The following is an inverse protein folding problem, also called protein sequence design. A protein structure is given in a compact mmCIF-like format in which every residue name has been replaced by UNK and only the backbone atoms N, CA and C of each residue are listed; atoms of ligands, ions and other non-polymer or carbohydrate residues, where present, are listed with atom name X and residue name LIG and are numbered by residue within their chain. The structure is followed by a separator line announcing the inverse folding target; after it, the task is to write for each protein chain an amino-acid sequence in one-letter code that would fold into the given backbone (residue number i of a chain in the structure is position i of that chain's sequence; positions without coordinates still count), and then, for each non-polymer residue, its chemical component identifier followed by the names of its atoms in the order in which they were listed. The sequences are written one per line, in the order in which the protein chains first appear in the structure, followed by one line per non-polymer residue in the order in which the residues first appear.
data_IF_732844061546
#
_entry.id   IF_732844061546
#
_cell.length_a   1.000
_cell.length_b   1.000
_cell.length_c   1.000
_cell.angle_alpha   90.00
_cell.angle_beta   90.00
_cell.angle_gamma   90.00
#
_symmetry.space_group_name_H-M   'P 1'
#
loop_
_entity.id
_entity.type
_entity.pdbx_description
1 polymer ?
#
# COMPACT_ATOMS: atom_id res chain seq x y z
N UNK A 1 -3.35 18.97 16.06
CA UNK A 1 -2.93 17.85 16.01
C UNK A 1 -1.49 18.58 15.96
N UNK A 2 -0.01 17.81 16.59
CA UNK A 2 1.00 18.29 16.31
C UNK A 2 1.90 18.67 15.10
N UNK A 3 2.35 19.39 14.22
CA UNK A 3 3.06 19.61 13.01
C UNK A 3 4.62 18.26 12.47
N UNK A 4 3.90 17.24 11.97
CA UNK A 4 4.86 16.63 11.76
C UNK A 4 5.80 16.52 10.34
N UNK A 5 4.98 17.57 9.84
CA UNK A 5 5.71 17.89 8.12
C UNK A 5 6.82 18.49 8.39
N UNK A 6 7.78 18.78 9.48
CA UNK A 6 9.24 19.16 8.93
C UNK A 6 10.37 18.55 8.60
N UNK A 7 10.53 18.34 7.24
CA UNK A 7 11.57 17.94 6.56
C UNK A 7 12.67 17.96 7.18
N UNK A 8 13.60 16.44 7.51
CA UNK A 8 14.48 16.36 7.95
C UNK A 8 15.90 17.01 7.63
N UNK A 9 16.82 17.83 8.75
CA UNK A 9 17.82 18.54 8.02
C UNK A 9 18.84 18.02 7.28
N UNK A 10 18.94 19.13 5.81
CA UNK A 10 20.23 18.25 5.33
C UNK A 10 19.57 17.12 3.97
N UNK A 11 18.18 17.12 4.08
CA UNK A 11 17.18 16.42 2.74
C UNK A 11 17.83 17.31 1.53
N UNK A 12 18.17 16.15 0.40
CA UNK A 12 18.80 16.88 -0.63
C UNK A 12 17.49 17.00 -1.84
N UNK A 13 16.11 16.36 -1.08
CA UNK A 13 15.33 16.24 -2.06
C UNK A 13 14.13 17.35 -1.13
N UNK A 14 13.16 18.12 -2.13
CA UNK A 14 12.46 19.57 -1.79
C UNK A 14 10.81 18.69 -1.75
N UNK A 15 10.76 18.07 -1.22
CA UNK A 15 8.72 17.40 -1.50
C UNK A 15 7.88 18.28 -1.37
N UNK A 16 7.08 18.76 -1.79
CA UNK A 16 5.78 19.76 -1.45
C UNK A 16 4.83 18.82 -1.08
N UNK A 17 4.34 19.76 0.17
CA UNK A 17 3.17 19.46 0.80
C UNK A 17 2.17 19.30 -0.36
N UNK A 18 1.56 17.96 -0.12
CA UNK A 18 0.20 17.68 -0.89
C UNK A 18 -1.18 17.74 -0.07
N UNK A 19 -2.25 18.27 -0.73
CA UNK A 19 -3.76 18.11 -0.37
C UNK A 19 -4.19 17.35 -1.15
N UNK A 20 -4.69 16.35 -0.59
CA UNK A 20 -5.54 15.65 -1.27
C UNK A 20 -7.33 16.40 -1.69
N UNK A 21 -7.50 16.42 -3.01
CA UNK A 21 -8.50 17.12 -3.26
C UNK A 21 -9.52 16.98 -4.30
N UNK A 22 -10.01 16.18 -4.16
CA UNK A 22 -11.16 15.72 -5.61
C UNK A 22 -12.17 16.65 -5.76
N UNK A 23 -11.96 16.69 -7.20
CA UNK A 23 -13.24 17.62 -7.92
C UNK A 23 -15.06 17.43 -7.45
N UNK A 24 -15.34 18.09 -7.25
CA UNK A 24 -17.11 17.96 -6.80
C UNK A 24 -17.60 17.17 -8.19
N UNK A 25 -17.19 17.57 -9.65
CA UNK A 25 -17.28 16.79 -10.61
C UNK A 25 -17.03 15.56 -10.58
N UNK A 26 -15.42 15.03 -9.90
CA UNK A 26 -15.34 13.77 -10.07
C UNK A 26 -15.48 13.06 -9.40
N UNK A 27 -16.13 13.63 -7.76
CA UNK A 27 -16.92 13.03 -6.69
C UNK A 27 -18.81 12.58 -7.39
N UNK A 28 -18.98 13.61 -8.08
CA UNK A 28 -20.44 13.41 -8.88
C UNK A 28 -20.68 11.95 -9.89
N UNK A 29 -19.92 12.27 -10.58
CA UNK A 29 -19.70 11.47 -11.68
C UNK A 29 -19.26 9.90 -10.61
N UNK A 30 -18.74 9.83 -9.54
CA UNK A 30 -18.63 8.57 -9.34
C UNK A 30 -19.98 8.06 -8.79
N UNK A 31 -20.66 9.05 -8.01
CA UNK A 31 -22.01 8.69 -7.50
C UNK A 31 -22.87 8.37 -8.86
N UNK A 32 -22.90 8.91 -9.74
CA UNK A 32 -23.48 8.53 -10.75
C UNK A 32 -23.58 7.32 -11.53
N UNK A 33 -22.12 6.91 -11.72
CA UNK A 33 -21.22 5.76 -11.85
C UNK A 33 -21.74 4.39 -10.97
N UNK A 34 -22.02 4.84 -9.52
CA UNK A 34 -22.20 3.89 -8.48
C UNK A 34 -23.68 3.36 -8.60
N UNK A 35 -24.85 4.55 -8.62
CA UNK A 35 -26.06 4.37 -8.78
C UNK A 35 -26.46 3.48 -10.33
N UNK A 36 -26.00 4.07 -11.53
CA UNK A 36 -26.36 3.70 -12.92
C UNK A 36 -25.99 2.04 -12.95
N UNK A 37 -24.41 1.26 -11.70
CA UNK A 37 -24.79 0.52 -12.31
C UNK A 37 -24.99 -0.77 -11.88
N UNK A 38 -25.67 -1.90 -12.62
CA UNK A 38 -26.68 -2.75 -11.85
C UNK A 38 -26.38 -3.79 -10.96
N UNK A 39 -26.17 -4.31 -10.46
CA UNK A 39 -26.10 -5.66 -9.34
C UNK A 39 -26.83 -6.89 -10.38
N UNK A 40 -26.43 -7.43 -10.49
CA UNK A 40 -25.99 -9.10 -11.58
C UNK A 40 -27.42 -9.44 -11.04
N UNK A 41 -28.01 -10.54 -11.76
CA UNK A 41 -29.02 -11.24 -11.12
C UNK A 41 -28.73 -12.36 -10.06
N UNK A 42 -29.61 -12.87 -9.37
CA UNK A 42 -29.01 -13.95 -8.40
C UNK A 42 -28.55 -15.44 -8.92
N UNK A 43 -27.52 -16.09 -8.53
CA UNK A 43 -27.23 -17.22 -9.05
C UNK A 43 -26.74 -18.36 -7.71
N UNK A 44 -26.94 -19.29 -7.93
CA UNK A 44 -26.10 -20.31 -6.73
C UNK A 44 -24.89 -19.97 -6.38
N UNK A 45 -24.17 -19.56 -7.35
CA UNK A 45 -22.54 -18.86 -6.87
C UNK A 45 -22.50 -17.67 -6.13
N UNK A 46 -23.42 -16.56 -6.22
CA UNK A 46 -23.24 -15.68 -5.58
C UNK A 46 -24.72 -15.86 -4.15
N UNK A 47 -25.46 -17.14 -3.94
CA UNK A 47 -25.80 -17.08 -2.70
C UNK A 47 -25.43 -17.79 -1.69
N UNK A 48 -24.46 -18.77 -1.58
CA UNK A 48 -23.27 -19.43 -0.82
C UNK A 48 -22.83 -18.04 0.12
N UNK A 49 -23.09 -18.86 1.54
CA UNK A 49 -22.93 -17.72 2.59
C UNK A 49 -21.63 -17.97 3.40
N UNK A 50 -21.02 -18.78 2.84
CA UNK A 50 -19.68 -19.10 3.60
C UNK A 50 -18.41 -18.40 2.66
N UNK A 51 -19.54 -18.25 1.35
CA UNK A 51 -18.33 -17.35 0.31
C UNK A 51 -17.02 -18.27 -0.26
N UNK A 52 -17.51 -19.57 -0.26
CA UNK A 52 -16.65 -20.11 -1.37
C UNK A 52 -16.71 -19.90 -2.21
N UNK A 53 -17.45 -19.79 -3.24
CA UNK A 53 -17.35 -18.51 -4.89
C UNK A 53 -17.39 -17.50 -4.37
N UNK A 54 -16.87 -17.15 -3.66
CA UNK A 54 -16.42 -15.11 -3.62
C UNK A 54 -17.68 -14.23 -3.62
N UNK A 55 -17.98 -13.40 -3.87
CA UNK A 55 -19.31 -12.40 -2.97
C UNK A 55 -19.93 -12.62 -3.44
N UNK A 56 -21.08 -12.63 -2.42
CA UNK A 56 -22.25 -12.80 -2.27
C UNK A 56 -23.61 -11.68 -2.90
N UNK A 57 -24.47 -11.38 -3.39
CA UNK A 57 -25.30 -11.00 -4.24
C UNK A 57 -25.57 -9.68 -2.94
N UNK A 58 -26.40 -10.27 -2.15
CA UNK A 58 -26.73 -9.56 -1.01
C UNK A 58 -25.50 -8.64 -0.37
N UNK A 59 -24.56 -8.95 0.12
CA UNK A 59 -23.92 -8.01 0.39
C UNK A 59 -23.26 -7.18 -0.87
N UNK A 60 -22.68 -7.39 -2.11
CA UNK A 60 -22.96 -6.01 -3.11
C UNK A 60 -23.83 -5.71 -3.14
N UNK A 61 -25.35 -5.82 -3.21
CA UNK A 61 -26.44 -4.79 -2.88
C UNK A 61 -26.43 -3.99 -1.88
N UNK A 62 -26.43 -4.73 -0.63
CA UNK A 62 -25.83 -3.61 0.38
C UNK A 62 -24.61 -2.49 0.24
N UNK A 63 -23.47 -3.14 0.09
CA UNK A 63 -22.22 -1.91 -0.36
C UNK A 63 -22.85 -1.22 -1.55
N UNK A 64 -23.40 -1.21 -2.33
CA UNK A 64 -23.61 -0.35 -3.52
C UNK A 64 -24.92 0.48 -2.71
N UNK A 65 -25.39 0.19 -1.69
CA UNK A 65 -26.54 1.26 -0.96
C UNK A 65 -26.38 2.16 -0.24
N UNK A 66 -25.07 1.41 1.04
CA UNK A 66 -24.13 2.00 1.86
C UNK A 66 -23.88 3.34 0.72
N UNK A 67 -23.29 2.86 -0.42
CA UNK A 67 -22.31 4.00 -1.15
C UNK A 67 -22.80 4.87 -1.25
N UNK A 68 -24.11 4.48 -1.89
CA UNK A 68 -24.91 5.91 -2.52
C UNK A 68 -25.73 6.18 -1.58
N UNK A 69 -25.79 5.90 -0.40
CA UNK A 69 -26.73 6.94 0.46
C UNK A 69 -26.28 7.23 1.96
N UNK A 70 -24.62 6.87 2.31
CA UNK A 70 -23.78 6.67 3.50
C UNK A 70 -22.83 6.88 3.16
N UNK A 71 -22.11 6.50 2.53
CA UNK A 71 -20.56 6.76 2.14
C UNK A 71 -20.16 8.69 1.88
N UNK A 72 -19.41 9.09 3.00
CA UNK A 72 -18.65 10.45 2.51
C UNK A 72 -17.62 10.49 2.12
N UNK A 73 -16.93 10.87 0.98
CA UNK A 73 -15.42 10.84 0.39
C UNK A 73 -15.05 11.96 1.04
N UNK A 74 -15.76 13.20 1.68
CA UNK A 74 -15.12 14.54 2.09
C UNK A 74 -14.55 14.07 3.65
N UNK A 75 -15.20 13.12 4.63
CA UNK A 75 -14.65 12.29 5.52
C UNK A 75 -13.08 11.98 5.41
N UNK A 76 -13.28 10.68 4.05
CA UNK A 76 -11.86 10.24 3.90
C UNK A 76 -10.99 11.30 3.39
N UNK A 77 -11.42 12.08 2.56
CA UNK A 77 -10.35 13.25 1.67
C UNK A 77 -9.69 13.87 3.65
N UNK A 78 -10.34 14.42 4.35
CA UNK A 78 -10.22 15.12 5.61
C UNK A 78 -9.39 14.33 6.52
N UNK A 79 -9.27 13.01 6.62
CA UNK A 79 -8.47 11.99 7.06
C UNK A 79 -7.50 11.94 6.58
N UNK A 80 -6.97 11.90 5.32
CA UNK A 80 -5.75 11.74 4.79
C UNK A 80 -5.33 13.08 4.77
N UNK A 81 -5.89 14.17 4.67
CA UNK A 81 -5.11 15.44 5.36
C UNK A 81 -4.85 15.89 6.45
N UNK A 82 -5.54 14.88 7.43
CA UNK A 82 -5.27 14.89 8.89
C UNK A 82 -3.58 15.05 9.51
N UNK A 83 -2.79 13.82 7.91
CA UNK A 83 -1.35 13.59 8.31
C UNK A 83 -0.67 14.51 7.17
N UNK A 84 0.28 14.90 7.63
CA UNK A 84 1.73 15.31 6.77
C UNK A 84 2.03 14.38 5.44
N UNK A 85 0.95 14.95 4.55
CA UNK A 85 1.32 13.92 2.32
C UNK A 85 2.35 15.22 1.97
N UNK A 86 2.89 14.29 0.94
CA UNK A 86 3.97 14.99 0.27
C UNK A 86 4.02 14.58 -1.28
N UNK A 87 4.63 15.61 -2.23
CA UNK A 87 4.76 15.10 -3.30
C UNK A 87 6.14 15.45 -3.92
N UNK A 88 6.49 14.75 -4.87
CA UNK A 88 8.12 14.50 -5.23
C UNK A 88 8.48 13.84 -6.28
N UNK A 89 9.02 14.68 -7.47
CA UNK A 89 9.68 14.05 -8.38
C UNK A 89 11.02 13.30 -8.37
N UNK A 90 11.12 12.26 -8.28
CA UNK A 90 12.69 11.55 -8.22
C UNK A 90 12.50 10.42 -9.73
N UNK A 91 13.70 11.04 -10.25
CA UNK A 91 14.22 10.15 -11.43
C UNK A 91 14.47 8.68 -11.06
N UNK A 92 13.74 7.87 -12.17
CA UNK A 92 14.63 6.04 -11.60
C UNK A 92 15.92 5.88 -12.02
N UNK A 93 16.49 4.40 -12.68
CA UNK A 93 17.24 4.39 -13.30
C UNK A 93 17.37 4.19 -14.59
N UNK A 94 16.36 4.66 -14.91
CA UNK A 94 16.45 4.43 -16.63
C UNK A 94 16.18 6.25 -16.99
N UNK A 95 16.24 7.43 -16.06
CA UNK A 95 16.13 8.67 -16.05
C UNK A 95 14.79 8.98 -16.60
N UNK A 96 14.20 8.58 -16.39
CA UNK A 96 11.83 8.63 -16.66
C UNK A 96 11.53 9.30 -14.82
N UNK A 97 11.57 10.57 -15.35
CA UNK A 97 10.71 11.24 -13.74
C UNK A 97 9.72 10.73 -13.24
N UNK A 98 9.59 10.46 -11.49
CA UNK A 98 8.70 9.68 -11.29
C UNK A 98 7.91 10.59 -10.14
N UNK A 99 6.38 11.16 -10.62
CA UNK A 99 6.22 11.96 -8.84
C UNK A 99 5.61 11.11 -8.46
N UNK A 100 6.36 10.37 -6.92
CA UNK A 100 6.03 10.10 -5.96
C UNK A 100 5.37 10.92 -4.84
N UNK A 101 3.98 10.21 -4.88
CA UNK A 101 3.22 10.84 -3.39
C UNK A 101 3.71 9.71 -1.81
N UNK A 102 3.83 10.66 -0.65
CA UNK A 102 3.89 9.46 0.38
C UNK A 102 3.48 10.19 1.50
N UNK A 103 2.95 9.71 2.72
CA UNK A 103 2.43 10.68 4.13
C UNK A 103 4.11 9.90 4.65
N UNK A 104 4.08 11.28 6.14
CA UNK A 104 4.92 11.31 6.57
C UNK A 104 4.87 11.41 7.97
N UNK A 105 5.42 11.24 8.96
CA UNK A 105 5.81 11.54 10.06
C UNK A 105 7.10 11.69 10.48
N UNK A 106 7.54 13.29 10.53
CA UNK A 106 9.24 13.53 10.96
C UNK A 106 8.93 14.18 12.50
N UNK A 107 10.07 13.38 13.15
CA UNK A 107 10.49 13.77 14.28
C UNK A 107 11.52 14.92 14.68
N UNK A 108 11.27 15.88 15.36
CA UNK A 108 12.32 16.53 15.79
C UNK A 108 13.63 15.80 16.99
N UNK A 109 13.51 14.34 17.28
CA UNK A 109 14.14 13.73 17.87
C UNK A 109 15.62 13.49 16.70
N UNK A 110 16.44 13.83 17.81
CA UNK A 110 17.92 14.01 16.57
C UNK A 110 18.08 12.25 16.30
N UNK A 111 17.95 11.27 17.18
CA UNK A 111 18.52 9.81 17.08
C UNK A 111 16.79 9.28 16.90
N UNK A 112 15.96 9.80 16.26
CA UNK A 112 14.97 9.12 15.59
C UNK A 112 15.36 8.11 14.75
N UNK A 113 14.64 6.77 14.87
CA UNK A 113 15.07 5.94 13.73
C UNK A 113 14.02 6.10 12.19
N UNK A 114 14.70 6.31 11.37
CA UNK A 114 13.98 6.19 9.95
C UNK A 114 13.34 4.52 9.81
N UNK A 115 12.16 4.96 9.26
CA UNK A 115 11.26 3.52 9.31
C UNK A 115 10.11 4.06 7.65
N UNK A 116 11.02 3.19 6.62
CA UNK A 116 9.94 3.52 5.48
C UNK A 116 8.85 2.05 5.34
N UNK A 117 7.91 2.34 4.95
CA UNK A 117 6.40 1.58 5.21
C UNK A 117 5.75 1.41 3.50
N UNK A 118 5.68 0.07 3.25
CA UNK A 118 5.76 -0.29 1.73
C UNK A 118 4.11 -0.63 1.99
N UNK A 119 2.82 -0.50 1.56
CA UNK A 119 2.05 -0.98 1.05
C UNK A 119 2.01 -2.38 -0.02
N UNK A 120 0.87 -2.86 -0.07
CA UNK A 120 0.22 -3.69 -1.45
C UNK A 120 -0.80 -3.62 -1.96
N UNK A 121 -1.46 -4.46 -2.45
CA UNK A 121 -2.69 -4.35 -3.18
C UNK A 121 -3.60 -5.40 -2.64
N UNK A 122 -4.94 -4.94 -2.74
CA UNK A 122 -5.67 -3.93 -2.77
C UNK A 122 -5.31 -2.71 -2.34
N UNK A 123 -4.14 -2.55 -1.42
CA UNK A 123 -4.77 -1.18 -0.51
C UNK A 123 -3.66 -0.29 -0.88
N UNK A 124 -3.17 0.58 -0.19
CA UNK A 124 -2.88 1.62 -0.11
C UNK A 124 -2.18 1.99 1.07
N UNK A 125 -1.30 3.43 0.95
CA UNK A 125 -1.10 4.30 2.39
C UNK A 125 -2.00 4.74 3.50
N UNK A 126 -3.37 3.86 3.25
CA UNK A 126 -4.00 4.23 3.83
C UNK A 126 -4.74 3.11 4.97
N UNK A 127 -3.78 2.01 4.83
CA UNK A 127 -3.85 0.87 5.50
C UNK A 127 -2.76 1.45 6.84
N UNK A 128 -1.80 2.28 6.91
CA UNK A 128 -0.81 2.78 7.92
C UNK A 128 -1.59 3.59 8.88
N UNK A 129 -2.57 4.40 8.59
CA UNK A 129 -3.63 5.47 9.48
C UNK A 129 -4.12 4.55 10.91
N UNK A 130 -4.52 3.49 10.95
CA UNK A 130 -4.19 3.45 12.35
C UNK A 130 -3.04 3.33 13.11
N UNK A 131 -1.91 3.26 12.79
CA UNK A 131 -0.96 2.71 13.17
C UNK A 131 -0.06 4.38 13.49
N UNK A 132 -0.39 5.21 12.61
CA UNK A 132 -0.26 6.64 12.81
C UNK A 132 -0.94 7.76 13.48
N UNK A 133 -1.94 6.81 13.61
CA UNK A 133 -3.16 7.55 15.35
C UNK A 133 -2.45 7.17 16.31
N UNK A 134 -1.97 6.21 16.58
CA UNK A 134 -1.32 5.19 17.89
C UNK A 134 0.19 5.59 17.93
N UNK A 135 0.83 6.14 17.00
CA UNK A 135 1.94 7.01 16.91
C UNK A 135 1.37 8.34 17.87
N UNK A 136 0.46 8.94 17.55
CA UNK A 136 0.21 10.61 16.91
C UNK A 136 -0.45 10.40 18.68
N UNK A 137 -0.80 9.66 19.37
CA UNK A 137 -1.87 10.05 19.96
C UNK A 137 -0.45 9.48 21.39
N UNK A 138 0.57 8.39 21.49
CA UNK A 138 1.20 8.41 22.43
C UNK A 138 2.13 9.53 22.09
N UNK A 139 3.07 9.51 21.10
CA UNK A 139 4.17 10.36 21.16
C UNK A 139 4.07 12.16 20.65
N UNK A 140 4.88 13.04 21.19
CA UNK A 140 4.76 14.56 20.98
C UNK A 140 5.91 14.48 19.63
N UNK A 141 6.18 15.70 19.16
CA UNK A 141 6.89 15.59 18.14
C UNK A 141 8.20 15.27 18.42
N UNK A 142 8.49 16.50 19.92
CA UNK A 142 9.98 16.06 20.60
C UNK A 142 10.63 14.59 20.84
N UNK A 143 9.73 13.29 20.74
CA UNK A 143 9.58 12.25 21.96
C UNK A 143 9.84 11.01 20.52
N UNK A 144 9.08 11.51 20.03
CA UNK A 144 8.50 10.42 18.52
C UNK A 144 10.04 9.90 18.25
N UNK A 145 10.30 8.24 18.39
CA UNK A 145 11.47 7.65 18.25
C UNK A 145 11.75 7.50 16.80
N UNK A 146 10.74 7.58 15.64
CA UNK A 146 10.74 7.41 14.80
C UNK A 146 10.81 8.55 14.03
N UNK A 147 11.06 8.39 12.54
CA UNK A 147 10.72 9.26 11.24
C UNK A 147 9.80 7.85 10.54
N UNK A 148 8.34 7.98 10.18
CA UNK A 148 7.96 7.40 9.11
C UNK A 148 7.80 7.63 8.28
N UNK A 149 8.24 7.12 6.76
CA UNK A 149 7.80 7.35 5.47
C UNK A 149 6.98 6.47 4.74
N UNK A 150 5.53 6.69 4.15
CA UNK A 150 4.69 5.74 3.34
C UNK A 150 4.80 6.19 2.33
N UNK A 151 5.77 5.88 1.43
CA UNK A 151 5.26 6.12 -0.07
C UNK A 151 4.00 5.22 -0.87
N UNK A 152 3.11 6.07 -1.39
CA UNK A 152 2.23 5.18 -2.48
C UNK A 152 3.58 4.58 -3.44
N UNK A 153 3.13 3.44 -3.54
CA UNK A 153 3.65 2.84 -4.90
C UNK A 153 2.94 3.53 -6.49
N UNK A 154 4.23 3.58 -7.03
CA UNK A 154 4.00 4.05 -8.65
C UNK A 154 2.64 3.59 -9.23
N UNK A 155 1.79 4.12 -10.02
CA UNK A 155 0.81 4.12 -10.21
C UNK A 155 -0.18 3.49 -9.01
N UNK A 156 -0.10 4.11 -8.09
CA UNK A 156 -1.27 3.85 -7.36
C UNK A 156 -1.86 5.27 -6.18
N UNK A 157 -2.62 5.72 -6.47
CA UNK A 157 -3.18 6.47 -5.77
C UNK A 157 -3.16 7.81 -6.48
N UNK A 158 -2.19 8.77 -5.27
CA UNK A 158 -1.60 10.16 -5.86
C UNK A 158 -0.16 9.94 -6.51
N UNK A 159 0.51 8.88 -6.73
CA UNK A 159 1.75 8.82 -7.24
C UNK A 159 1.54 8.55 -8.79
N UNK A 160 2.52 9.21 -9.81
CA UNK A 160 1.98 9.05 -11.04
C UNK A 160 1.70 7.68 -11.54
N UNK A 161 0.92 7.74 -12.36
CA UNK A 161 0.90 6.77 -13.14
C UNK A 161 1.96 6.35 -14.60
N UNK A 162 2.17 5.06 -14.88
CA UNK A 162 3.03 4.97 -15.74
C UNK A 162 2.88 4.51 -16.72
N UNK A 163 3.01 5.12 -17.81
CA UNK A 163 2.80 4.83 -19.17
C UNK A 163 3.33 4.02 -20.32
N UNK A 164 4.59 4.38 -20.33
CA UNK A 164 5.76 4.47 -21.06
C UNK A 164 6.40 2.82 -21.50
N UNK A 165 7.09 2.38 -20.10
CA UNK A 165 7.71 1.51 -20.23
C UNK A 165 6.75 0.65 -18.53
N UNK A 166 7.88 -0.88 -19.12
CA UNK A 166 7.54 -1.87 -17.94
C UNK A 166 8.30 -1.43 -16.56
N UNK A 167 7.54 -1.48 -15.35
CA UNK A 167 8.20 -1.25 -13.64
C UNK A 167 8.15 -2.41 -13.04
N UNK A 168 9.33 -3.00 -12.60
CA UNK A 168 9.57 -4.15 -12.15
C UNK A 168 9.90 -3.67 -10.05
N UNK A 169 9.36 -4.59 -9.91
CA UNK A 169 9.98 -4.90 -8.27
C UNK A 169 11.00 -4.06 -7.53
N UNK A 170 12.23 -4.30 -8.40
CA UNK A 170 13.58 -3.76 -8.22
C UNK A 170 13.77 -2.08 -8.49
N UNK A 171 12.79 -1.58 -9.45
CA UNK A 171 12.71 -0.13 -9.75
C UNK A 171 11.99 0.58 -8.99
N UNK A 172 10.99 -0.18 -8.31
CA UNK A 172 10.32 0.41 -6.95
C UNK A 172 11.10 0.49 -5.86
N UNK A 173 11.93 -0.31 -5.64
CA UNK A 173 12.68 -0.69 -4.36
C UNK A 173 14.02 0.50 -4.67
N UNK A 174 14.50 0.45 -5.56
CA UNK A 174 15.47 1.76 -5.81
C UNK A 174 14.95 2.92 -5.67
N UNK A 175 13.95 3.31 -6.69
CA UNK A 175 13.25 4.95 -6.16
C UNK A 175 12.80 4.97 -4.75
N UNK A 176 12.38 3.84 -3.88
CA UNK A 176 12.30 3.90 -2.58
C UNK A 176 13.14 4.55 -1.57
N UNK A 177 14.30 3.60 -2.04
CA UNK A 177 15.95 3.95 -1.41
C UNK A 177 16.47 5.22 -1.58
N UNK A 178 16.16 6.11 -2.91
CA UNK A 178 16.22 6.94 -3.49
C UNK A 178 15.48 8.29 -2.46
N UNK A 179 14.31 7.96 -2.09
CA UNK A 179 13.51 8.59 -1.54
C UNK A 179 14.42 9.08 -0.19
N UNK A 180 14.12 8.01 0.52
CA UNK A 180 14.89 7.73 1.89
C UNK A 180 16.23 8.72 2.12
N UNK A 181 16.47 7.85 0.61
CA UNK A 181 18.60 8.44 0.91
C UNK A 181 18.50 10.23 1.05
N UNK A 182 17.45 11.11 -0.03
CA UNK A 182 17.63 12.44 -0.41
C UNK A 182 16.49 12.89 0.67
N UNK A 183 16.00 12.23 1.73
CA UNK A 183 15.59 12.69 2.78
C UNK A 183 16.65 12.94 4.08
N UNK A 184 17.91 12.78 3.53
CA UNK A 184 19.16 12.60 4.61
C UNK A 184 19.28 11.48 5.50
N UNK A 185 18.18 10.82 5.34
CA UNK A 185 18.74 9.18 6.26
C UNK A 185 19.85 8.34 5.91
N UNK A 186 20.70 8.24 6.67
CA UNK A 186 22.15 7.32 6.35
C UNK A 186 21.83 5.96 6.43
N UNK A 187 20.31 5.50 6.92
CA UNK A 187 20.39 4.13 7.32
C UNK A 187 18.55 4.19 7.51
N UNK A 188 18.03 3.29 7.37
CA UNK A 188 16.51 3.15 8.08
C UNK A 188 16.06 1.66 8.13
N UNK A 189 15.00 1.54 8.93
CA UNK A 189 14.55 0.05 8.78
C UNK A 189 13.27 0.17 7.94
N UNK A 190 12.86 -0.96 7.12
CA UNK A 190 11.69 -1.11 6.39
C UNK A 190 10.85 -2.03 7.30
N UNK A 191 9.47 -1.52 7.13
CA UNK A 191 8.19 -2.71 7.02
C UNK A 191 7.46 -2.89 6.27
N UNK A 192 6.69 -3.54 5.96
CA UNK A 192 5.92 -3.53 4.61
C UNK A 192 5.13 -5.06 4.47
N UNK A 193 3.69 -5.04 3.92
CA UNK A 193 2.69 -5.93 4.14
C UNK A 193 2.64 -6.08 2.12
N UNK A 194 2.18 -7.38 2.55
CA UNK A 194 1.44 -8.36 0.52
C UNK A 194 2.82 -7.61 -0.24
N UNK A 195 2.89 -7.13 -1.79
CA UNK A 195 3.57 -6.88 -2.48
C UNK A 195 4.71 -5.81 -1.81
N UNK A 196 4.30 -5.02 -0.72
CA UNK A 196 5.21 -4.66 -0.33
C UNK A 196 6.90 -5.19 0.57
N UNK A 197 6.20 -6.75 0.61
CA UNK A 197 7.30 -7.25 0.96
C UNK A 197 8.01 -8.04 -0.17
N UNK A 198 7.41 -7.87 -1.33
CA UNK A 198 8.91 -8.36 -2.33
C UNK A 198 9.79 -6.99 -2.29
N UNK A 199 9.42 -6.08 -2.57
CA UNK A 199 9.79 -4.81 -2.78
C UNK A 199 10.43 -3.77 -1.46
N UNK A 200 10.32 -4.57 -0.71
CA UNK A 200 11.35 -4.36 0.53
C UNK A 200 12.30 -5.72 0.81
N UNK A 201 12.24 -6.66 0.30
CA UNK A 201 12.89 -7.79 0.07
C UNK A 201 14.30 -7.59 -0.51
N UNK A 202 13.28 -7.00 -1.74
CA UNK A 202 14.66 -6.60 -2.96
C UNK A 202 15.32 -5.15 -2.39
N UNK A 203 14.56 -4.27 -1.50
CA UNK A 203 15.71 -3.14 -1.04
C UNK A 203 16.58 -3.78 -0.30
N UNK A 204 16.37 -4.82 0.47
CA UNK A 204 17.51 -4.93 1.44
C UNK A 204 18.82 -5.47 0.78
N UNK A 205 18.33 -6.33 -0.62
CA UNK A 205 19.31 -6.84 -1.28
C UNK A 205 20.01 -5.67 -2.20
N UNK A 206 19.56 -4.83 -2.30
CA UNK A 206 20.05 -3.57 -3.26
C UNK A 206 20.99 -2.46 -2.39
N UNK A 207 20.77 -1.90 -1.64
CA UNK A 207 20.94 -0.94 -0.86
C UNK A 207 21.53 -1.22 0.67
N UNK A 208 22.47 -0.63 0.68
CA UNK A 208 23.68 -0.74 2.17
C UNK A 208 23.39 0.33 3.03
N UNK A 209 22.38 1.03 3.01
CA UNK A 209 21.48 2.20 3.96
C UNK A 209 20.63 1.50 4.74
N UNK A 210 19.97 0.21 3.88
CA UNK A 210 18.64 -0.62 4.78
C UNK A 210 19.01 -1.69 6.00
N UNK A 211 19.18 -1.89 7.17
CA UNK A 211 19.62 -1.97 8.20
C UNK A 211 18.92 -3.41 8.67
N UNK A 212 17.12 -3.26 8.99
CA UNK A 212 16.83 -3.99 9.47
C UNK A 212 15.50 -4.01 7.93
N UNK A 213 14.61 -5.39 8.43
CA UNK A 213 13.39 -5.79 7.53
C UNK A 213 12.71 -6.08 8.68
N UNK A 214 11.28 -5.80 8.41
CA UNK A 214 10.03 -6.27 9.03
C UNK A 214 9.21 -6.83 8.13
N UNK A 215 8.83 -8.08 7.51
CA UNK A 215 7.76 -8.68 6.76
C UNK A 215 6.67 -9.17 7.53
N UNK A 216 5.54 -8.76 7.38
CA UNK A 216 4.05 -9.88 7.71
C UNK A 216 3.82 -10.90 6.79
N UNK A 217 4.33 -11.02 5.68
CA UNK A 217 3.99 -11.53 4.47
C UNK A 217 5.69 -11.97 3.73
N UNK A 218 5.21 -13.15 3.20
CA UNK A 218 6.65 -13.49 2.66
C UNK A 218 6.24 -14.78 1.37
N UNK A 219 6.26 -14.67 0.18
CA UNK A 219 6.15 -15.27 -1.33
C UNK A 219 7.10 -16.02 -1.71
N UNK A 220 7.36 -17.02 -1.00
CA UNK A 220 8.20 -17.99 -1.25
C UNK A 220 7.53 -19.26 -1.35
N UNK A 221 8.54 -20.01 -2.57
CA UNK A 221 8.25 -21.11 -2.73
C UNK A 221 8.71 -22.17 -1.34
N UNK A 222 7.86 -22.95 -1.00
CA UNK A 222 8.48 -23.97 -0.27
C UNK A 222 10.46 -25.21 -0.55
N UNK A 223 10.86 -25.42 0.35
CA UNK A 223 12.17 -25.81 -0.03
C UNK A 223 11.76 -27.56 -0.33
N UNK A 224 12.47 -28.00 -1.28
CA UNK A 224 11.69 -29.28 -1.84
C UNK A 224 12.09 -30.42 -1.08
N UNK A 225 12.41 -30.48 -0.14
CA UNK A 225 12.02 -31.28 1.07
C UNK A 225 11.40 -30.51 2.35
N UNK A 226 10.63 -29.30 2.11
CA UNK A 226 9.75 -28.98 3.22
C UNK A 226 8.87 -29.99 3.85
N UNK A 227 7.83 -30.50 2.60
CA UNK A 227 6.89 -31.73 2.83
C UNK A 227 7.25 -32.96 4.10
N UNK A 228 8.98 -32.87 3.85
CA UNK A 228 9.20 -34.01 4.90
C UNK A 228 9.75 -33.75 6.58
N UNK A 229 9.53 -31.89 6.81
CA UNK A 229 10.09 -31.43 7.98
C UNK A 229 8.36 -31.80 8.91
N UNK A 230 8.64 -32.08 10.20
CA UNK A 230 7.65 -32.28 10.98
C UNK A 230 6.94 -30.40 11.42
N UNK A 231 6.04 -30.73 11.81
CA UNK A 231 4.97 -29.74 11.64
C UNK A 231 4.26 -29.76 12.77
N UNK A 232 4.46 -28.86 14.04
CA UNK A 232 3.54 -28.97 14.78
C UNK A 232 2.22 -28.24 14.40
N UNK A 233 1.33 -28.60 15.16
CA UNK A 233 -0.29 -28.38 15.38
C UNK A 233 -0.81 -26.44 14.61
N UNK A 234 0.42 -26.07 14.86
CA UNK A 234 -0.13 -24.24 14.12
C UNK A 234 0.56 -24.20 12.72
N UNK A 235 1.74 -24.87 12.53
CA UNK A 235 2.04 -25.03 11.53
C UNK A 235 1.45 -26.20 10.45
N UNK A 236 0.67 -27.14 10.88
CA UNK A 236 -0.18 -27.52 10.06
C UNK A 236 -0.88 -26.80 9.84
N UNK A 237 -1.80 -26.28 10.52
CA UNK A 237 -3.46 -25.63 10.44
C UNK A 237 -2.67 -24.09 9.34
N UNK A 238 -1.76 -23.74 9.33
CA UNK A 238 -0.53 -22.96 8.57
C UNK A 238 -0.29 -23.14 7.07
N UNK A 239 0.15 -24.67 7.15
CA UNK A 239 0.19 -25.41 5.91
C UNK A 239 -1.34 -25.52 4.79
N UNK A 240 -1.85 -26.01 5.95
CA UNK A 240 -3.33 -26.21 4.83
C UNK A 240 -4.02 -24.99 4.59
N UNK A 241 -4.00 -24.19 5.34
CA UNK A 241 -4.52 -22.79 5.00
C UNK A 241 -3.65 -22.49 3.65
N UNK A 242 -2.45 -22.09 3.27
CA UNK A 242 -1.92 -22.04 2.43
C UNK A 242 -1.88 -23.01 1.32
N UNK A 243 -2.29 -24.26 1.38
CA UNK A 243 -2.61 -25.57 0.17
C UNK A 243 -3.77 -25.07 -0.28
N UNK A 244 -4.94 -24.51 0.43
CA UNK A 244 -6.42 -24.11 -0.25
C UNK A 244 -6.10 -22.54 -0.37
N UNK A 245 -5.15 -21.76 -0.13
CA UNK A 245 -5.04 -20.78 -0.82
C UNK A 245 -4.54 -20.98 -2.24
N UNK A 246 -3.71 -21.23 -2.00
CA UNK A 246 -2.59 -21.72 -3.70
C UNK A 246 -3.53 -22.60 -4.40
N UNK A 247 -4.71 -22.94 -4.39
CA UNK A 247 -5.67 -23.76 -5.00
C UNK A 247 -6.46 -22.76 -5.81
N UNK A 248 -7.38 -22.06 -4.51
CA UNK A 248 -8.44 -21.12 -4.91
C UNK A 248 -8.39 -19.82 -4.81
N UNK A 249 -7.43 -19.09 -4.47
CA UNK A 249 -7.51 -17.71 -4.26
C UNK A 249 -5.90 -16.88 -4.85
N UNK A 250 -5.58 -17.33 -5.53
CA UNK A 250 -4.41 -16.86 -6.85
C UNK A 250 -4.80 -16.90 -8.07
N UNK A 251 -6.76 -17.01 -8.30
CA UNK A 251 -6.80 -16.88 -9.80
C UNK A 251 -7.32 -15.15 -9.72
N UNK A 252 -7.00 -14.66 -8.97
CA UNK A 252 -6.90 -12.78 -9.42
C UNK A 252 -5.77 -12.51 -10.19
N UNK A 253 -4.92 -12.94 -9.25
CA UNK A 253 -3.22 -12.95 -9.10
C UNK A 253 -3.09 -13.54 -10.72
N UNK A 254 -3.24 -14.66 -10.87
CA UNK A 254 -3.09 -15.26 -12.43
C UNK A 254 -3.46 -14.40 -13.48
N UNK A 255 -5.04 -13.90 -13.25
CA UNK A 255 -5.34 -12.84 -14.23
C UNK A 255 -4.62 -11.58 -14.64
N UNK A 256 -4.32 -10.94 -13.07
CA UNK A 256 -3.43 -9.61 -13.22
C UNK A 256 -2.49 -10.12 -14.14
N UNK A 257 -1.50 -11.11 -13.97
CA UNK A 257 -0.68 -11.56 -14.42
C UNK A 257 -0.21 -11.81 -16.00
N UNK A 258 -1.21 -12.48 -16.35
CA UNK A 258 -1.72 -13.17 -17.31
C UNK A 258 -2.58 -12.06 -18.82
N UNK A 259 -3.06 -11.04 -18.03
CA UNK A 259 -4.29 -9.88 -18.70
C UNK A 259 -4.30 -9.17 -18.25
N UNK A 260 -2.92 -8.51 -17.88
CA UNK A 260 -3.37 -7.24 -16.86
C UNK A 260 -4.11 -5.86 -17.62
N UNK A 261 -4.07 -5.93 -19.02
CA UNK A 261 -4.49 -4.97 -19.99
C UNK A 261 -6.23 -5.05 -20.54
N UNK A 262 -6.52 -6.59 -20.03
CA UNK A 262 -7.84 -6.76 -20.20
C UNK A 262 -8.67 -6.59 -19.02
N UNK A 263 -8.07 -6.96 -17.82
CA UNK A 263 -8.82 -7.17 -16.85
C UNK A 263 -8.58 -5.15 -15.83
N UNK A 264 -7.62 -4.56 -16.70
CA UNK A 264 -7.80 -3.06 -16.37
C UNK A 264 -8.90 -2.60 -16.83
N UNK A 265 -9.09 -2.66 -17.80
CA UNK A 265 -10.35 -2.17 -19.17
C UNK A 265 -11.85 -2.65 -18.35
N UNK A 266 -11.83 -3.94 -17.70
CA UNK A 266 -13.25 -4.49 -16.97
C UNK A 266 -13.12 -4.25 -15.59
N UNK A 267 -12.68 -3.48 -14.97
CA UNK A 267 -12.63 -3.06 -13.30
C UNK A 267 -12.70 -1.40 -13.85
#
# INVERSE_FOLDING_TARGET
MADYSGIPKGATLQPTPFVAKVSEEKLQLCKDLIRLSPVGPETYSNTITDRSDGMRRDWLANAKKIWETNYDWRKTEARINAFPNFSVTIPDEDGDDIDLHFIALFSRKQDAVPISMSHGWPGSFLEFFPLLDVLTEKYSLEDLPFYIVVPSLPSYTYSSVLTTKEYTVLKVATLFDKLIRRLSFASYIAYSRDIGSSITFVQGLASATYKAIYINNIFIAPLDDADKLPLDEVEAIAKARADKSNLTCFLYTSEYIIRLGTISLAL
#
